data_IF_269200110859
#
_entry.id   IF_269200110859
#
_cell.length_a   1.000
_cell.length_b   1.000
_cell.length_c   1.000
_cell.angle_alpha   90.00
_cell.angle_beta   90.00
_cell.angle_gamma   90.00
#
_symmetry.space_group_name_H-M   'P 1'
#
loop_
_entity.id
_entity.type
_entity.pdbx_description
1 polymer ?
#
# COMPACT_ATOMS: atom_id res chain seq x y z
N UNK A 1 -8.71 -19.65 5.67
CA UNK A 1 -8.27 -18.87 6.81
C UNK A 1 -6.66 -18.91 6.45
N UNK A 2 -6.00 -18.56 5.00
CA UNK A 2 -5.08 -17.82 4.69
C UNK A 2 -4.74 -16.45 4.65
N UNK A 3 -6.20 -15.83 4.71
CA UNK A 3 -6.28 -14.48 3.98
C UNK A 3 -6.11 -13.12 4.86
N UNK A 4 -5.87 -13.77 6.02
CA UNK A 4 -5.11 -12.53 7.15
C UNK A 4 -3.89 -12.72 7.29
N UNK A 5 -3.13 -13.94 6.66
CA UNK A 5 -1.89 -14.06 6.73
C UNK A 5 -0.88 -13.16 6.12
N UNK A 6 -1.05 -13.13 4.67
CA UNK A 6 -0.73 -12.24 3.63
C UNK A 6 -0.61 -10.75 4.00
N UNK A 7 -1.59 -10.19 4.55
CA UNK A 7 -1.66 -8.57 4.71
C UNK A 7 -1.05 -8.43 5.91
N UNK A 8 -1.12 -9.72 6.75
CA UNK A 8 -0.56 -9.57 8.26
C UNK A 8 0.91 -9.83 8.20
N UNK A 9 1.27 -10.65 7.24
CA UNK A 9 2.68 -10.39 6.69
C UNK A 9 3.58 -9.08 6.26
N UNK A 10 2.77 -8.68 5.19
CA UNK A 10 3.34 -7.32 4.45
C UNK A 10 3.71 -6.54 5.47
N UNK A 11 2.49 -6.35 6.51
CA UNK A 11 2.40 -5.34 7.54
C UNK A 11 3.03 -5.76 8.55
N UNK A 12 3.79 -6.78 9.10
CA UNK A 12 4.30 -7.44 9.80
C UNK A 12 5.74 -7.54 9.08
N UNK A 13 6.13 -7.45 7.73
CA UNK A 13 7.25 -6.85 6.79
C UNK A 13 7.27 -5.29 7.16
N UNK A 14 7.00 -4.69 7.14
CA UNK A 14 6.73 -2.84 7.30
C UNK A 14 7.20 -2.82 8.48
N UNK A 15 6.41 -3.33 9.67
CA UNK A 15 6.90 -3.23 10.98
C UNK A 15 8.42 -3.51 11.43
N UNK A 16 8.62 -4.31 11.01
CA UNK A 16 10.14 -5.47 11.01
C UNK A 16 10.86 -4.16 10.55
N UNK A 17 10.47 -4.03 9.01
CA UNK A 17 11.71 -2.83 8.17
C UNK A 17 11.59 -1.26 9.12
N UNK A 18 10.82 -1.27 9.85
CA UNK A 18 10.50 0.23 10.47
C UNK A 18 11.39 -0.04 11.55
N UNK A 19 11.15 -1.17 12.28
CA UNK A 19 12.28 -1.24 13.86
C UNK A 19 13.36 -1.84 13.49
N UNK A 20 14.18 -1.63 12.25
CA UNK A 20 15.50 -2.22 11.77
C UNK A 20 16.36 -0.52 11.15
N UNK A 21 14.65 0.01 10.50
CA UNK A 21 15.54 1.56 9.92
C UNK A 21 15.66 2.45 11.21
N UNK A 22 14.63 1.94 12.20
CA UNK A 22 14.95 2.85 13.65
C UNK A 22 15.96 2.63 14.41
N UNK A 23 16.50 1.43 14.38
CA UNK A 23 17.51 0.72 14.73
C UNK A 23 19.23 1.46 14.44
N UNK A 24 18.89 2.03 12.63
CA UNK A 24 20.27 2.35 12.16
C UNK A 24 20.20 3.88 12.16
N UNK A 25 19.50 4.23 12.81
CA UNK A 25 19.32 5.99 13.34
C UNK A 25 18.94 6.43 11.61
N UNK A 26 18.24 6.22 11.34
CA UNK A 26 17.50 7.16 10.38
C UNK A 26 16.79 7.74 10.53
N UNK A 27 16.10 9.46 10.04
CA UNK A 27 15.02 9.90 10.78
C UNK A 27 14.25 9.68 10.77
N UNK A 28 13.29 9.95 12.32
CA UNK A 28 12.29 9.30 12.26
C UNK A 28 11.11 9.63 11.37
N UNK A 29 11.08 10.84 10.87
CA UNK A 29 9.99 11.39 9.53
C UNK A 29 10.03 10.52 8.28
N UNK A 30 11.10 10.43 7.81
CA UNK A 30 11.77 9.22 6.81
C UNK A 30 10.88 8.03 6.95
N UNK A 31 11.45 6.92 8.50
CA UNK A 31 10.84 6.15 8.38
C UNK A 31 8.72 6.29 8.23
N UNK A 32 8.65 7.23 8.91
CA UNK A 32 6.61 7.49 9.20
C UNK A 32 6.15 7.63 7.51
N UNK A 33 6.70 8.54 6.51
CA UNK A 33 6.52 8.59 5.30
C UNK A 33 7.31 7.59 4.37
N UNK A 34 7.81 6.34 4.75
CA UNK A 34 8.13 5.29 4.23
C UNK A 34 6.74 4.50 5.02
N UNK A 35 6.32 4.18 5.71
CA UNK A 35 5.34 3.41 6.46
C UNK A 35 4.33 4.28 5.90
N UNK A 36 4.02 4.89 5.72
CA UNK A 36 3.17 5.64 5.14
C UNK A 36 2.62 5.49 3.84
N UNK A 37 3.83 5.58 2.95
CA UNK A 37 3.18 5.29 1.72
C UNK A 37 3.37 3.69 1.25
N UNK A 38 3.69 2.97 1.64
CA UNK A 38 3.54 1.32 2.05
C UNK A 38 1.93 1.21 2.44
N UNK A 39 1.59 2.02 3.26
CA UNK A 39 -0.09 1.81 3.80
C UNK A 39 -0.74 1.85 3.06
N UNK A 40 -0.68 3.36 2.29
CA UNK A 40 -1.49 3.98 1.31
C UNK A 40 -1.48 3.12 0.03
N UNK A 41 -0.34 2.71 -0.43
CA UNK A 41 -0.38 1.75 -1.65
C UNK A 41 -1.20 0.64 -1.20
N UNK A 42 -1.43 -0.08 0.02
CA UNK A 42 -1.51 -1.62 0.56
C UNK A 42 -3.31 -1.23 0.76
N UNK A 43 -3.29 -0.66 1.49
CA UNK A 43 -4.75 -0.44 1.74
C UNK A 43 -5.45 0.06 0.52
N UNK A 44 -5.10 1.35 0.16
CA UNK A 44 -5.47 2.26 -1.35
C UNK A 44 -5.84 0.76 -2.22
N UNK A 45 -4.88 0.34 -2.54
CA UNK A 45 -5.73 -0.42 -3.67
C UNK A 45 -6.21 -2.30 -3.43
N UNK A 46 -5.96 -2.36 -2.40
CA UNK A 46 -6.87 -3.84 -1.91
C UNK A 46 -8.34 -3.11 -1.40
N UNK A 47 -8.49 -2.50 -1.18
CA UNK A 47 -9.79 -0.97 -0.89
C UNK A 47 -10.62 -1.10 -1.87
N UNK A 48 -9.84 -0.84 -3.55
CA UNK A 48 -10.10 -0.94 -4.63
C UNK A 48 -10.83 -1.77 -4.88
N UNK A 49 -9.71 -2.92 -5.07
CA UNK A 49 -10.06 -4.20 -5.73
C UNK A 49 -11.46 -4.96 -4.38
N UNK A 50 -11.41 -4.99 -3.23
CA UNK A 50 -12.38 -5.49 -2.72
C UNK A 50 -13.46 -4.65 -3.14
N UNK A 51 -13.50 -3.22 -3.32
CA UNK A 51 -14.71 -2.68 -3.34
C UNK A 51 -15.55 -2.81 -4.89
N UNK A 52 -14.47 -3.63 -5.75
CA UNK A 52 -14.64 -3.61 -6.96
C UNK A 52 -15.42 -5.24 -7.31
N UNK A 53 -15.15 -5.80 -6.59
CA UNK A 53 -15.40 -7.43 -6.66
C UNK A 53 -16.98 -7.57 -5.75
N UNK A 54 -17.00 -7.18 -4.41
CA UNK A 54 -18.10 -6.88 -3.98
C UNK A 54 -19.38 -6.42 -4.56
N UNK A 55 -19.28 -5.06 -5.49
CA UNK A 55 -20.13 -4.90 -6.60
C UNK A 55 -20.35 -5.82 -7.77
N UNK A 56 -19.58 -6.74 -7.85
CA UNK A 56 -19.66 -7.88 -8.73
C UNK A 56 -20.10 -9.80 -8.07
N UNK A 57 -20.80 -9.53 -6.49
CA UNK A 57 -20.87 -10.97 -5.64
C UNK A 57 -19.76 -11.28 -6.40
N UNK A 58 -18.17 -10.89 -6.53
CA UNK A 58 -17.06 -11.91 -6.58
C UNK A 58 -16.68 -12.12 -5.36
N UNK A 59 -16.20 -13.55 -5.22
CA UNK A 59 -15.95 -14.18 -3.87
C UNK A 59 -14.25 -13.25 -3.84
N UNK A 60 -14.15 -12.63 -2.81
CA UNK A 60 -12.84 -12.04 -2.33
C UNK A 60 -11.72 -13.54 -2.44
N UNK A 61 -11.41 -12.50 -3.64
CA UNK A 61 -9.69 -13.89 -3.68
C UNK A 61 -8.36 -12.63 -3.73
N UNK A 62 -7.26 -13.19 -3.60
CA UNK A 62 -6.15 -12.53 -3.56
C UNK A 62 -5.30 -12.36 -5.22
N UNK A 63 -5.67 -13.04 -6.52
CA UNK A 63 -5.50 -12.79 -7.69
C UNK A 63 -6.01 -11.43 -7.99
N UNK A 64 -5.38 -10.47 -8.20
CA UNK A 64 -5.91 -9.72 -9.52
C UNK A 64 -5.52 -9.99 -10.66
N UNK A 65 -6.67 -10.51 -11.34
CA UNK A 65 -6.86 -10.41 -12.80
C UNK A 65 -7.13 -9.30 -13.91
N UNK A 66 -6.64 -9.73 -15.08
CA UNK A 66 -7.20 -8.45 -16.02
C UNK A 66 -9.13 -8.61 -16.15
N UNK A 67 -9.53 -9.35 -15.35
CA UNK A 67 -10.82 -9.04 -15.49
C UNK A 67 -11.32 -8.35 -14.62
N UNK A 68 -10.60 -8.35 -13.41
CA UNK A 68 -11.27 -7.46 -12.21
C UNK A 68 -10.11 -6.13 -12.44
N UNK A 69 -9.25 -5.51 -13.57
CA UNK A 69 -8.71 -4.04 -13.93
C UNK A 69 -9.91 -3.67 -14.84
N UNK A 70 -10.23 -4.61 -15.83
CA UNK A 70 -11.05 -3.77 -16.75
C UNK A 70 -12.62 -3.98 -16.03
N UNK A 71 -13.15 -4.08 -15.27
CA UNK A 71 -14.09 -4.32 -14.46
C UNK A 71 -14.13 -2.79 -13.31
N UNK A 72 -12.57 -2.28 -13.25
CA UNK A 72 -12.75 -0.97 -12.66
C UNK A 72 -13.61 0.17 -12.88
N UNK A 73 -14.53 1.05 -12.29
CA UNK A 73 -15.33 1.83 -12.71
C UNK A 73 -14.41 2.99 -12.78
N UNK A 74 -14.72 4.77 -13.41
CA UNK A 74 -13.80 5.60 -13.14
C UNK A 74 -13.18 6.12 -11.49
N UNK A 75 -14.38 6.08 -10.91
CA UNK A 75 -13.97 6.31 -9.85
C UNK A 75 -13.32 5.68 -8.62
N UNK A 76 -13.05 3.84 -8.97
CA UNK A 76 -11.83 2.89 -8.55
C UNK A 76 -10.98 3.35 -9.39
N UNK A 77 -10.55 3.64 -10.70
CA UNK A 77 -9.31 4.18 -11.37
C UNK A 77 -9.24 5.71 -10.82
N UNK A 78 -9.90 6.50 -10.09
CA UNK A 78 -9.30 7.41 -9.63
C UNK A 78 -8.68 7.97 -8.63
N UNK A 79 -9.44 6.73 -7.41
CA UNK A 79 -8.37 6.10 -6.16
C UNK A 79 -7.36 5.47 -6.18
N UNK A 80 -7.23 4.54 -7.41
CA UNK A 80 -5.87 3.73 -7.06
C UNK A 80 -5.43 4.65 -7.87
N UNK A 81 -4.87 5.32 -8.53
CA UNK A 81 -4.34 6.99 -8.87
C UNK A 81 -4.02 7.01 -7.96
N UNK A 82 -4.59 8.22 -7.32
CA UNK A 82 -4.47 8.96 -5.82
C UNK A 82 -3.71 7.73 -4.93
N UNK A 83 -4.19 7.20 -4.36
CA UNK A 83 -3.09 6.12 -3.88
C UNK A 83 -1.80 5.72 -4.27
N UNK A 84 -1.54 4.93 -5.74
CA UNK A 84 -0.45 5.36 -5.98
C UNK A 84 0.53 6.17 -6.03
N UNK A 85 0.20 7.50 -6.36
CA UNK A 85 0.76 9.04 -6.49
C UNK A 85 1.25 9.19 -4.87
N UNK A 86 0.10 9.50 -4.13
CA UNK A 86 0.16 9.45 -3.14
C UNK A 86 1.40 8.79 -2.36
N UNK A 87 1.31 7.19 -2.96
CA UNK A 87 2.23 6.78 -1.82
C UNK A 87 3.72 6.63 -2.89
N UNK A 88 3.61 7.04 -3.88
CA UNK A 88 5.07 7.53 -4.69
C UNK A 88 5.68 8.70 -4.11
N UNK A 89 4.74 9.76 -3.64
CA UNK A 89 5.27 10.91 -3.22
C UNK A 89 5.76 10.95 -2.01
N UNK A 90 5.18 10.06 -1.12
CA UNK A 90 5.25 9.67 0.37
C UNK A 90 6.73 9.03 0.47
N UNK A 91 7.07 8.34 -0.54
CA UNK A 91 8.07 7.53 -0.38
C UNK A 91 9.82 8.18 -1.23
N UNK A 92 8.94 8.77 -2.30
CA UNK A 92 9.83 10.47 -2.35
C UNK A 92 10.63 10.94 -1.16
N UNK A 93 9.47 11.91 -0.67
CA UNK A 93 9.96 12.48 0.55
C UNK A 93 10.64 11.87 1.71
N UNK A 94 10.37 10.24 1.84
CA UNK A 94 10.91 9.77 2.59
C UNK A 94 12.54 9.51 2.15
N UNK A 95 12.27 9.73 0.78
CA UNK A 95 14.08 9.02 0.32
C UNK A 95 14.58 10.69 0.27
N UNK A 96 13.77 11.71 0.11
CA UNK A 96 14.87 13.16 0.01
C UNK A 96 15.10 13.50 1.40
N UNK A 97 14.36 13.22 2.49
CA UNK A 97 14.65 13.25 3.91
C UNK A 97 15.71 12.03 4.44
N UNK A 98 15.99 11.31 3.92
CA UNK A 98 16.94 10.60 4.49
C UNK A 98 18.57 10.77 3.41
N UNK A 99 18.44 11.80 2.37
CA UNK A 99 19.35 12.31 2.17
C UNK A 99 20.42 13.51 2.60
N UNK A 100 19.39 14.46 3.37
CA UNK A 100 20.03 15.23 4.42
C UNK A 100 21.05 15.25 5.19
N UNK A 101 21.94 15.80 5.13
CA UNK A 101 23.30 15.65 5.79
C UNK A 101 22.96 15.91 7.48
#
# INVERSE_FOLDING_TARGET
>A
MHAFATKGLVLAFCAVLAVVMAASGESPLSIVLLLAAVLLLLLGTDGVFTRSRARRNLPQDFSVTFADLRALQRADWLRLFACTFGGIALAIAALADAGRP
#
